data_IF_545817911210
#
_entry.id   IF_545817911210
#
_cell.length_a   1.000
_cell.length_b   1.000
_cell.length_c   1.000
_cell.angle_alpha   90.00
_cell.angle_beta   90.00
_cell.angle_gamma   90.00
#
_symmetry.space_group_name_H-M   'P 1'
#
loop_
_entity.id
_entity.type
_entity.pdbx_description
1 polymer ?
#
# COMPACT_ATOMS: atom_id res chain seq x y z
N UNK A 1 -34.59 34.56 -15.31
CA UNK A 1 -33.70 34.56 -16.32
C UNK A 1 -32.41 34.46 -16.13
N UNK A 2 -31.78 33.53 -16.19
CA UNK A 2 -30.32 33.35 -16.29
C UNK A 2 -29.90 32.36 -17.01
N UNK A 3 -29.20 32.42 -18.01
CA UNK A 3 -28.82 31.63 -19.01
C UNK A 3 -28.54 30.41 -18.82
N UNK A 4 -28.63 29.30 -19.48
CA UNK A 4 -27.82 28.06 -19.60
C UNK A 4 -26.71 28.06 -20.45
N UNK A 5 -25.64 27.89 -20.01
CA UNK A 5 -24.22 27.39 -20.53
C UNK A 5 -24.28 25.88 -20.59
N UNK A 6 -24.36 24.66 -20.75
CA UNK A 6 -24.18 23.95 -21.27
C UNK A 6 -22.54 23.45 -21.60
N UNK A 7 -21.81 23.65 -21.23
CA UNK A 7 -20.29 23.47 -21.31
C UNK A 7 -19.79 21.56 -21.24
N UNK A 8 -19.78 21.11 -22.62
CA UNK A 8 -19.55 20.34 -23.41
C UNK A 8 -17.70 19.67 -23.19
N UNK A 9 -17.47 19.26 -22.08
CA UNK A 9 -15.81 18.33 -21.41
C UNK A 9 -15.77 17.36 -22.20
N UNK A 10 -14.69 16.65 -22.64
CA UNK A 10 -14.15 15.51 -23.15
C UNK A 10 -14.36 14.74 -22.32
N UNK A 11 -15.19 12.96 -23.14
CA UNK A 11 -14.75 11.88 -22.76
C UNK A 11 -14.03 11.52 -23.73
N UNK A 12 -12.24 10.86 -23.12
CA UNK A 12 -11.26 10.77 -23.43
C UNK A 12 -10.55 9.97 -22.89
N UNK A 13 -10.61 8.67 -22.33
CA UNK A 13 -9.50 7.52 -22.01
C UNK A 13 -10.86 6.01 -22.03
N UNK A 14 -10.36 5.17 -22.92
CA UNK A 14 -10.83 3.80 -23.00
C UNK A 14 -10.35 3.00 -24.34
N UNK A 15 -9.11 3.28 -24.98
CA UNK A 15 -8.73 1.90 -26.05
C UNK A 15 -7.14 1.91 -25.78
N UNK A 16 -6.81 1.42 -24.65
CA UNK A 16 -5.84 -0.37 -25.00
C UNK A 16 -6.61 -1.16 -24.36
N UNK A 17 -6.11 -2.66 -24.60
CA UNK A 17 -5.26 -3.00 -25.72
C UNK A 17 -5.65 -4.18 -25.56
N UNK A 18 -6.51 -5.28 -26.61
CA UNK A 18 -6.35 -6.74 -27.05
C UNK A 18 -5.17 -6.92 -28.20
N UNK A 19 -4.37 -7.37 -27.23
CA UNK A 19 -2.84 -8.06 -27.61
C UNK A 19 -3.33 -9.91 -28.14
N UNK A 20 -3.32 -9.90 -28.96
CA UNK A 20 -3.95 -11.24 -29.93
C UNK A 20 -2.23 -11.79 -29.77
N UNK A 21 -2.14 -12.84 -28.80
CA UNK A 21 -1.13 -13.59 -29.79
C UNK A 21 -1.63 -14.65 -30.22
N UNK A 22 -0.90 -14.82 -31.41
CA UNK A 22 -0.94 -15.49 -32.73
C UNK A 22 0.64 -15.51 -32.83
N UNK A 23 0.50 -17.20 -32.31
CA UNK A 23 2.42 -17.45 -32.63
C UNK A 23 1.92 -18.36 -33.54
N UNK A 24 2.88 -18.02 -34.87
CA UNK A 24 3.19 -18.60 -35.68
C UNK A 24 2.43 -19.77 -36.95
N UNK A 25 3.30 -19.40 -37.63
CA UNK A 25 4.03 -20.64 -38.65
C UNK A 25 4.85 -19.87 -40.10
N UNK A 26 6.21 -20.26 -39.90
CA UNK A 26 6.55 -20.59 -40.71
C UNK A 26 6.68 -21.22 -42.44
N UNK A 27 6.29 -20.47 -43.44
CA UNK A 27 6.10 -21.51 -44.74
C UNK A 27 7.50 -21.69 -45.19
N UNK A 28 7.94 -23.05 -44.99
CA UNK A 28 8.98 -23.30 -46.22
C UNK A 28 8.08 -23.94 -47.29
N UNK A 29 8.50 -23.74 -48.29
CA UNK A 29 8.11 -24.55 -50.04
C UNK A 29 8.66 -26.23 -49.52
N UNK A 30 7.70 -26.87 -50.01
CA UNK A 30 8.21 -27.66 -51.01
C UNK A 30 7.30 -29.19 -51.35
N UNK A 31 6.94 -29.61 -52.99
CA UNK A 31 6.67 -30.89 -53.12
C UNK A 31 5.71 -31.85 -52.77
N UNK A 32 5.27 -32.31 -53.37
CA UNK A 32 4.25 -33.07 -53.51
C UNK A 32 4.61 -34.82 -52.72
N UNK A 33 4.15 -34.90 -51.71
CA UNK A 33 4.12 -36.58 -51.44
C UNK A 33 3.38 -37.38 -50.79
N UNK A 34 2.41 -37.98 -51.03
CA UNK A 34 1.07 -38.48 -50.49
C UNK A 34 1.54 -39.43 -49.48
N UNK A 35 0.86 -39.02 -47.96
CA UNK A 35 1.59 -39.91 -46.94
C UNK A 35 0.81 -38.87 -45.78
N UNK A 36 -0.54 -39.41 -45.46
CA UNK A 36 -1.04 -39.62 -44.29
C UNK A 36 -0.32 -40.06 -42.74
N UNK A 37 0.75 -39.18 -42.56
CA UNK A 37 1.48 -39.20 -40.92
C UNK A 37 0.79 -38.23 -40.22
N UNK A 38 0.25 -38.43 -39.00
CA UNK A 38 -0.28 -37.44 -37.64
C UNK A 38 1.08 -37.30 -37.66
N UNK A 39 1.53 -36.65 -37.49
CA UNK A 39 3.23 -35.94 -36.45
C UNK A 39 2.52 -35.36 -35.27
N UNK A 40 2.16 -36.68 -34.33
CA UNK A 40 2.20 -36.81 -32.81
C UNK A 40 3.48 -37.20 -32.76
N UNK A 41 4.39 -36.19 -31.79
CA UNK A 41 6.12 -36.46 -31.57
C UNK A 41 5.92 -37.80 -31.19
N UNK A 42 7.14 -38.45 -31.71
CA UNK A 42 6.86 -40.05 -31.12
C UNK A 42 6.78 -39.66 -29.70
N UNK A 43 6.03 -41.35 -28.88
CA UNK A 43 5.90 -41.76 -27.46
C UNK A 43 7.17 -40.85 -26.59
N UNK A 44 8.50 -41.59 -26.70
CA UNK A 44 9.54 -41.23 -26.12
C UNK A 44 10.20 -39.56 -26.24
N UNK A 45 9.54 -39.03 -27.10
CA UNK A 45 10.00 -37.71 -27.35
C UNK A 45 9.18 -36.53 -26.21
N UNK A 46 7.99 -36.79 -25.97
CA UNK A 46 6.78 -36.52 -25.17
C UNK A 46 7.35 -36.57 -23.57
N UNK A 47 7.91 -38.06 -23.96
CA UNK A 47 8.07 -38.35 -22.09
C UNK A 47 9.25 -37.38 -22.05
N UNK A 48 10.82 -37.13 -22.66
CA UNK A 48 10.96 -36.44 -22.54
C UNK A 48 11.26 -35.13 -22.33
N UNK A 49 10.37 -34.49 -23.04
CA UNK A 49 9.86 -32.82 -22.68
C UNK A 49 8.91 -32.81 -21.37
N UNK A 50 8.26 -33.77 -21.06
CA UNK A 50 7.76 -33.91 -19.56
C UNK A 50 8.53 -33.92 -18.51
N UNK A 51 9.23 -34.99 -18.46
CA UNK A 51 10.75 -35.24 -17.59
C UNK A 51 11.34 -34.03 -18.03
N UNK A 52 11.61 -32.69 -18.66
CA UNK A 52 12.41 -32.02 -18.51
C UNK A 52 11.88 -30.87 -18.07
N UNK A 53 10.14 -30.64 -18.36
CA UNK A 53 9.55 -29.50 -17.63
C UNK A 53 9.29 -29.78 -16.14
N UNK A 54 8.92 -31.41 -15.50
CA UNK A 54 9.15 -31.85 -14.34
C UNK A 54 10.39 -31.08 -13.27
N UNK A 55 11.45 -31.64 -14.15
CA UNK A 55 13.11 -30.82 -13.35
C UNK A 55 12.87 -29.67 -13.20
N UNK A 56 12.13 -28.72 -14.37
CA UNK A 56 12.75 -27.20 -14.35
C UNK A 56 10.97 -27.22 -13.20
N UNK A 57 9.77 -27.79 -12.90
CA UNK A 57 9.44 -27.65 -12.00
C UNK A 57 9.75 -27.82 -10.70
N UNK A 58 10.79 -29.15 -10.55
CA UNK A 58 11.34 -29.21 -9.24
C UNK A 58 12.45 -28.48 -9.20
N UNK A 59 13.32 -27.66 -9.62
CA UNK A 59 14.44 -26.90 -9.38
C UNK A 59 13.48 -24.98 -9.11
N UNK A 60 12.12 -24.66 -9.94
CA UNK A 60 11.86 -23.90 -9.59
C UNK A 60 11.36 -24.14 -8.49
N UNK A 61 10.43 -25.01 -7.75
CA UNK A 61 9.93 -25.44 -6.30
C UNK A 61 11.14 -25.37 -5.36
N UNK A 62 12.90 -25.83 -5.77
CA UNK A 62 13.79 -26.08 -4.92
C UNK A 62 14.29 -24.35 -4.68
N UNK A 63 14.34 -23.46 -5.87
CA UNK A 63 14.72 -22.22 -5.71
C UNK A 63 13.31 -21.16 -4.72
N UNK A 64 12.04 -21.42 -5.23
CA UNK A 64 11.08 -21.09 -4.09
C UNK A 64 11.05 -21.50 -2.69
N UNK A 65 11.53 -22.53 -2.43
CA UNK A 65 11.61 -22.91 -1.14
C UNK A 65 13.26 -22.59 -0.60
N UNK A 66 14.00 -22.44 -1.03
CA UNK A 66 15.21 -21.68 -0.56
C UNK A 66 15.03 -20.46 -0.27
N UNK A 67 14.35 -19.42 -0.69
CA UNK A 67 13.77 -18.20 -0.53
C UNK A 67 13.21 -18.46 0.70
N UNK A 68 12.09 -19.16 1.07
CA UNK A 68 11.47 -18.91 2.09
C UNK A 68 11.57 -19.92 2.75
N UNK A 69 12.76 -20.26 3.16
CA UNK A 69 13.50 -20.72 4.85
C UNK A 69 12.92 -19.88 5.53
N UNK A 70 11.91 -20.42 6.70
CA UNK A 70 11.56 -19.35 8.27
C UNK A 70 13.42 -18.60 8.63
N UNK A 71 13.12 -17.78 8.92
CA UNK A 71 14.71 -17.15 9.63
C UNK A 71 14.50 -17.88 10.48
N UNK A 72 15.79 -17.75 10.71
CA UNK A 72 16.42 -18.32 12.17
C UNK A 72 16.40 -17.70 13.61
N UNK A 73 15.48 -17.44 13.58
CA UNK A 73 15.57 -16.45 15.31
C UNK A 73 16.64 -16.29 16.52
N UNK A 74 17.41 -17.53 16.37
CA UNK A 74 18.51 -17.86 17.51
C UNK A 74 19.26 -17.21 16.93
N UNK A 75 19.90 -16.53 15.73
CA UNK A 75 21.00 -15.97 15.29
C UNK A 75 20.90 -14.14 15.16
N UNK A 76 21.63 -13.67 15.33
CA UNK A 76 21.41 -11.81 14.95
C UNK A 76 21.04 -11.77 13.95
N UNK A 77 20.02 -10.94 13.43
CA UNK A 77 19.79 -10.63 12.05
C UNK A 77 20.22 -9.34 11.95
N UNK A 78 20.45 -9.18 10.15
CA UNK A 78 20.78 -8.18 9.90
C UNK A 78 19.39 -7.30 10.09
N UNK A 79 19.71 -5.74 10.21
CA UNK A 79 19.12 -4.75 10.55
C UNK A 79 19.42 -3.39 9.82
N UNK A 80 18.79 -3.38 9.30
CA UNK A 80 19.45 -1.52 8.40
C UNK A 80 18.62 -0.54 9.57
N UNK A 81 19.60 -0.45 10.31
CA UNK A 81 19.00 1.00 11.36
C UNK A 81 20.11 2.29 11.54
N UNK A 82 19.27 3.33 12.32
CA UNK A 82 19.92 4.80 12.30
C UNK A 82 20.89 4.23 13.44
N UNK A 83 19.99 3.74 15.05
CA UNK A 83 20.67 3.58 16.24
C UNK A 83 21.89 2.53 16.42
N UNK A 84 21.93 1.52 15.44
CA UNK A 84 22.60 0.14 15.42
C UNK A 84 23.63 0.68 13.48
N UNK A 85 24.69 1.52 13.86
CA UNK A 85 24.92 1.40 12.67
C UNK A 85 25.92 0.58 12.09
N UNK A 86 26.22 -0.15 12.35
CA UNK A 86 27.28 -1.43 12.24
C UNK A 86 26.10 -3.14 12.97
N UNK A 87 25.72 -3.37 12.25
CA UNK A 87 24.97 -5.10 12.47
C UNK A 87 26.00 -5.73 12.53
N UNK A 88 25.57 -6.97 13.43
CA UNK A 88 26.27 -7.89 13.72
C UNK A 88 26.29 -9.06 12.78
N UNK A 89 26.12 -9.27 12.02
CA UNK A 89 25.53 -9.75 10.60
C UNK A 89 25.72 -8.98 9.07
N UNK A 90 26.39 -9.29 8.49
CA UNK A 90 26.82 -9.04 7.10
C UNK A 90 25.31 -8.84 6.43
N UNK A 91 25.24 -7.75 5.15
CA UNK A 91 23.63 -8.05 4.26
C UNK A 91 24.12 -9.39 3.85
N UNK A 92 25.07 -10.12 3.13
CA UNK A 92 25.27 -11.15 2.48
C UNK A 92 26.12 -11.82 2.91
N UNK A 93 25.62 -13.01 3.25
CA UNK A 93 26.66 -14.01 3.76
C UNK A 93 27.39 -15.06 2.91
N UNK A 94 26.72 -15.35 1.65
CA UNK A 94 26.79 -16.27 1.15
C UNK A 94 27.60 -15.62 -0.50
N UNK A 95 29.10 -15.24 -0.52
CA UNK A 95 29.48 -14.56 -1.04
C UNK A 95 30.16 -15.59 -2.47
N UNK A 96 29.71 -14.66 -3.21
CA UNK A 96 30.38 -15.44 -4.73
C UNK A 96 31.81 -15.38 -5.08
N UNK A 97 32.14 -15.96 -5.93
CA UNK A 97 33.98 -16.25 -6.28
C UNK A 97 34.44 -14.72 -6.49
N UNK A 98 33.98 -13.82 -7.48
CA UNK A 98 34.36 -12.68 -7.43
C UNK A 98 34.10 -11.85 -6.26
N UNK A 99 32.96 -11.63 -5.09
CA UNK A 99 33.19 -10.70 -4.03
C UNK A 99 33.97 -11.80 -2.99
N UNK A 100 34.35 -12.89 -2.95
CA UNK A 100 35.68 -13.36 -2.02
C UNK A 100 37.18 -12.93 -2.90
N UNK A 101 37.25 -12.73 -3.84
CA UNK A 101 38.34 -12.15 -4.60
C UNK A 101 38.18 -10.80 -4.47
N UNK A 102 37.43 -9.56 -4.40
CA UNK A 102 37.66 -8.97 -3.16
C UNK A 102 37.64 -8.32 -1.87
N UNK A 103 36.99 -9.63 -1.52
CA UNK A 103 37.17 -9.58 -0.12
C UNK A 103 38.98 -9.64 0.33
N UNK A 104 39.49 -10.75 -0.54
CA UNK A 104 40.47 -10.57 -0.30
C UNK A 104 41.63 -9.63 -0.83
N UNK A 105 41.09 -8.81 -1.69
CA UNK A 105 42.10 -7.28 -1.92
C UNK A 105 41.45 -6.36 -0.93
N UNK A 106 40.37 -6.66 -0.39
CA UNK A 106 40.08 -5.78 1.28
C UNK A 106 40.95 -5.81 2.34
N UNK A 107 42.39 -6.65 2.41
CA UNK A 107 43.02 -7.09 3.10
C UNK A 107 44.03 -5.87 2.45
N UNK A 108 44.07 -5.25 1.20
CA UNK A 108 45.28 -4.68 1.28
C UNK A 108 45.49 -3.47 1.39
N UNK A 109 45.93 -2.52 0.84
CA UNK A 109 46.11 -0.82 0.87
C UNK A 109 44.47 -0.23 0.21
N UNK A 110 43.87 0.26 0.59
CA UNK A 110 42.64 0.95 0.45
C UNK A 110 42.98 1.66 -0.59
N UNK A 111 44.74 2.31 -1.20
CA UNK A 111 44.94 3.30 -2.09
C UNK A 111 44.52 2.77 -3.41
N UNK A 112 44.95 1.17 -3.90
CA UNK A 112 44.85 0.84 -5.26
C UNK A 112 43.23 0.10 -5.28
N UNK A 113 42.02 0.19 -4.45
CA UNK A 113 40.73 -0.42 -4.73
C UNK A 113 39.91 0.69 -5.36
N UNK A 114 39.66 0.86 -6.54
CA UNK A 114 38.73 1.56 -7.09
C UNK A 114 37.41 2.25 -6.61
N UNK A 115 36.96 3.32 -7.04
CA UNK A 115 35.71 3.35 -6.30
C UNK A 115 34.95 2.54 -6.25
N UNK A 116 34.21 2.06 -7.78
CA UNK A 116 33.73 0.83 -7.66
C UNK A 116 33.91 -0.45 -6.83
N UNK A 117 34.89 -0.83 -6.41
CA UNK A 117 35.25 -1.99 -5.65
C UNK A 117 34.90 -1.52 -4.30
N UNK A 118 35.31 -0.47 -3.98
CA UNK A 118 35.08 0.31 -2.50
C UNK A 118 33.01 0.26 -2.49
N UNK A 119 32.45 0.50 -3.30
CA UNK A 119 30.91 0.41 -3.22
C UNK A 119 30.67 -1.35 -3.20
N UNK A 120 31.00 -2.10 -4.15
CA UNK A 120 30.62 -3.14 -4.09
C UNK A 120 30.96 -3.62 -2.84
N UNK A 121 32.05 -3.27 -1.92
CA UNK A 121 32.42 -3.95 -0.66
C UNK A 121 31.39 -3.19 0.28
N UNK A 122 31.26 -2.11 0.55
CA UNK A 122 30.13 -1.23 1.29
C UNK A 122 28.33 -2.24 0.91
N UNK A 123 28.15 -2.50 -0.43
CA UNK A 123 26.39 -3.56 -0.72
C UNK A 123 26.87 -4.66 -0.32
N UNK A 124 27.79 -5.18 -0.04
CA UNK A 124 28.02 -6.63 0.55
C UNK A 124 27.83 -6.64 2.55
N UNK A 125 28.37 -5.77 2.49
CA UNK A 125 27.97 -5.60 4.22
C UNK A 125 26.69 -4.40 4.50
N UNK A 126 26.55 -3.38 3.70
CA UNK A 126 25.64 -3.25 3.92
C UNK A 126 24.34 -2.95 3.08
N UNK A 127 22.92 -3.13 2.88
CA UNK A 127 21.72 -3.34 2.40
C UNK A 127 21.89 -1.77 2.14
N UNK A 128 21.55 -0.53 2.94
CA UNK A 128 20.98 0.52 2.49
C UNK A 128 22.12 1.83 3.35
N UNK A 129 22.05 2.65 2.52
CA UNK A 129 22.82 3.86 2.73
C UNK A 129 22.02 4.57 3.74
N UNK A 130 22.89 5.40 4.86
CA UNK A 130 22.24 6.46 5.70
C UNK A 130 21.01 7.56 5.09
N UNK A 131 21.34 7.76 3.55
CA UNK A 131 20.33 8.77 2.98
C UNK A 131 19.26 7.73 2.67
N UNK A 132 19.64 6.62 2.02
CA UNK A 132 18.03 5.74 1.99
C UNK A 132 18.07 5.05 3.13
N UNK A 133 18.14 4.81 4.50
CA UNK A 133 17.54 4.93 5.65
C UNK A 133 16.89 5.77 5.88
N UNK A 134 17.07 7.10 6.23
CA UNK A 134 16.38 8.38 6.46
C UNK A 134 15.50 8.62 5.53
N UNK A 135 15.10 7.91 4.18
CA UNK A 135 14.15 8.60 3.29
C UNK A 135 12.45 8.63 3.50
N UNK A 136 12.06 9.88 4.02
CA UNK A 136 10.69 9.74 4.40
C UNK A 136 9.73 9.43 3.20
N UNK A 137 8.57 9.04 3.42
CA UNK A 137 7.58 8.00 2.71
C UNK A 137 6.73 9.06 2.50
N UNK A 138 5.85 9.37 1.66
CA UNK A 138 5.19 10.46 1.96
C UNK A 138 3.34 9.52 2.28
N UNK A 139 3.95 8.45 3.16
CA UNK A 139 2.49 7.36 3.68
C UNK A 139 2.02 7.86 4.41
N UNK A 140 1.99 9.34 5.25
CA UNK A 140 1.06 10.35 5.95
C UNK A 140 -0.12 10.76 4.92
N UNK A 141 0.14 11.02 3.93
CA UNK A 141 -1.07 11.40 2.65
C UNK A 141 -1.94 10.61 2.92
N UNK A 142 -1.60 9.03 2.66
CA UNK A 142 -2.46 7.85 2.24
C UNK A 142 -3.21 7.45 3.87
N UNK A 143 -2.77 7.98 5.21
CA UNK A 143 -3.16 7.88 5.93
C UNK A 143 -4.24 9.29 6.46
N UNK A 144 -4.01 9.87 6.30
CA UNK A 144 -4.59 10.94 6.40
C UNK A 144 -6.06 11.12 5.29
N UNK A 145 -5.62 10.57 4.32
CA UNK A 145 -6.93 10.61 3.03
C UNK A 145 -7.89 9.76 3.80
N UNK A 146 -7.38 8.27 4.34
CA UNK A 146 -7.87 6.99 4.58
C UNK A 146 -9.16 7.54 5.83
N UNK A 147 -8.16 7.90 6.37
CA UNK A 147 -8.99 8.81 8.03
C UNK A 147 -10.25 9.66 7.87
N UNK A 148 -9.96 10.89 6.25
CA UNK A 148 -10.90 11.65 6.46
C UNK A 148 -11.95 10.93 5.99
N UNK A 149 -11.90 10.06 4.65
CA UNK A 149 -12.90 9.35 4.18
C UNK A 149 -13.70 8.18 5.25
N UNK A 150 -13.06 7.62 5.84
CA UNK A 150 -14.16 7.32 7.41
C UNK A 150 -14.79 8.07 8.01
N UNK A 151 -14.10 9.44 7.96
CA UNK A 151 -15.21 10.10 9.09
C UNK A 151 -16.10 10.63 7.76
N UNK A 152 -15.80 11.18 6.69
CA UNK A 152 -17.23 11.46 5.96
C UNK A 152 -17.86 10.54 5.90
N UNK A 153 -17.66 9.04 5.63
CA UNK A 153 -18.60 7.83 5.57
C UNK A 153 -19.47 7.79 6.65
N UNK A 154 -18.59 8.01 8.19
CA UNK A 154 -19.54 8.12 9.16
C UNK A 154 -20.27 9.73 9.88
N UNK A 155 -20.15 10.49 8.86
CA UNK A 155 -21.19 11.49 8.81
C UNK A 155 -22.02 11.09 8.04
N UNK A 156 -22.19 10.71 7.21
CA UNK A 156 -22.93 10.10 5.61
C UNK A 156 -24.21 9.48 6.75
N UNK A 157 -23.27 8.00 7.02
CA UNK A 157 -24.24 7.24 7.81
C UNK A 157 -25.34 7.63 9.17
N UNK A 158 -24.56 8.92 10.06
CA UNK A 158 -25.09 9.20 10.94
C UNK A 158 -26.31 10.49 10.37
N UNK A 159 -26.31 10.72 9.01
CA UNK A 159 -27.27 11.51 8.71
C UNK A 159 -28.53 10.91 7.95
N UNK A 160 -27.97 9.39 6.90
CA UNK A 160 -29.15 9.02 6.84
C UNK A 160 -29.94 8.01 7.82
N UNK A 161 -29.33 8.01 9.40
CA UNK A 161 -30.08 7.55 10.46
C UNK A 161 -31.15 8.45 10.73
N UNK A 162 -30.54 9.87 10.43
CA UNK A 162 -31.53 10.95 11.08
C UNK A 162 -32.93 11.09 9.78
N UNK A 163 -32.62 10.92 8.44
CA UNK A 163 -33.86 10.86 7.39
C UNK A 163 -34.43 9.79 8.08
N UNK A 164 -33.91 8.30 7.79
CA UNK A 164 -34.93 7.37 7.20
C UNK A 164 -34.95 6.33 8.85
N UNK A 165 -34.15 6.96 9.79
CA UNK A 165 -34.28 5.73 11.42
C UNK A 165 -35.13 6.67 12.02
N UNK A 166 -34.18 7.85 12.59
CA UNK A 166 -34.57 8.23 13.79
C UNK A 166 -36.69 8.97 13.78
N UNK A 167 -37.25 9.00 14.82
CA UNK A 167 -38.82 9.85 15.21
C UNK A 167 -38.33 10.99 14.78
N UNK A 168 -39.84 11.32 14.49
CA UNK A 168 -39.71 13.09 14.87
C UNK A 168 -39.38 13.35 16.28
N UNK A 169 -38.99 14.35 16.48
CA UNK A 169 -38.57 15.39 17.24
C UNK A 169 -39.83 15.85 18.35
N UNK A 170 -39.89 15.16 20.25
CA UNK A 170 -41.02 15.34 20.68
C UNK A 170 -41.40 16.71 20.78
N UNK A 171 -42.71 16.82 20.42
CA UNK A 171 -43.42 18.50 20.77
C UNK A 171 -42.61 19.32 21.50
N UNK A 172 -41.75 19.02 22.49
CA UNK A 172 -41.08 19.81 23.67
C UNK A 172 -40.06 20.89 22.76
N UNK A 173 -39.44 20.24 21.34
CA UNK A 173 -38.65 21.25 21.15
C UNK A 173 -38.76 21.55 20.04
N UNK A 174 -40.29 21.75 19.81
CA UNK A 174 -41.08 22.77 18.66
C UNK A 174 -41.81 23.98 19.21
N UNK A 175 -41.97 24.84 18.51
CA UNK A 175 -42.64 26.10 18.47
C UNK A 175 -41.70 27.08 19.54
N UNK A 176 -42.87 27.50 20.59
CA UNK A 176 -42.70 28.61 21.39
C UNK A 176 -42.44 27.44 22.68
N UNK A 177 -42.65 26.38 22.63
CA UNK A 177 -41.76 25.45 23.85
C UNK A 177 -40.58 25.46 24.26
N UNK A 178 -39.54 25.69 24.07
CA UNK A 178 -38.12 26.20 24.88
C UNK A 178 -38.32 27.30 25.30
N UNK A 179 -38.78 28.00 24.52
CA UNK A 179 -38.87 29.26 25.30
C UNK A 179 -39.61 29.67 26.87
N UNK A 180 -41.18 28.77 26.41
CA UNK A 180 -41.56 28.54 27.75
C UNK A 180 -40.69 28.18 29.06
N UNK A 181 -40.17 27.01 28.54
CA UNK A 181 -39.46 26.10 29.81
C UNK A 181 -38.31 26.72 30.32
N UNK A 182 -37.30 27.45 28.80
CA UNK A 182 -36.78 28.65 29.73
C UNK A 182 -37.21 29.40 29.97
N UNK A 183 -38.02 30.43 30.16
CA UNK A 183 -38.85 31.38 31.14
C UNK A 183 -39.06 30.46 32.39
N UNK A 184 -39.45 29.26 32.20
CA UNK A 184 -39.84 28.91 33.80
C UNK A 184 -38.93 28.42 34.12
N UNK A 185 -37.39 27.92 33.71
CA UNK A 185 -36.45 27.74 34.35
C UNK A 185 -35.61 29.02 34.83
N UNK A 186 -35.57 29.95 34.38
CA UNK A 186 -35.26 31.22 34.82
C UNK A 186 -36.10 31.73 36.19
N UNK A 187 -37.45 31.77 35.81
CA UNK A 187 -38.28 31.77 37.19
C UNK A 187 -38.08 31.29 38.47
N UNK A 188 -38.33 29.99 37.95
CA UNK A 188 -37.40 28.86 39.17
C UNK A 188 -36.48 28.78 39.40
N UNK A 189 -35.49 29.91 39.19
CA UNK A 189 -33.60 30.10 39.79
C UNK A 189 -33.06 29.07 39.50
N UNK A 190 -33.06 28.37 38.31
CA UNK A 190 -32.36 27.03 38.27
C UNK A 190 -30.88 27.15 37.82
N UNK A 191 -30.28 26.50 39.06
CA UNK A 191 -28.27 26.85 38.86
C UNK A 191 -28.06 28.27 39.20
N UNK A 192 -28.54 28.81 39.94
CA UNK A 192 -28.43 30.61 40.25
C UNK A 192 -26.66 30.83 40.08
N UNK A 193 -26.27 30.33 40.51
CA UNK A 193 -24.62 31.04 40.85
C UNK A 193 -23.51 30.53 40.02
N UNK A 194 -23.48 29.23 38.80
CA UNK A 194 -22.50 28.90 38.38
C UNK A 194 -23.47 28.66 36.93
N UNK A 195 -24.47 28.60 36.97
CA UNK A 195 -25.36 28.03 35.49
C UNK A 195 -26.40 28.94 34.59
N UNK A 196 -27.62 28.40 34.47
CA UNK A 196 -28.22 29.20 33.34
C UNK A 196 -28.74 30.57 34.02
N UNK A 197 -29.25 29.86 35.29
CA UNK A 197 -30.19 31.68 35.58
C UNK A 197 -28.77 32.57 36.47
N UNK A 198 -27.71 32.14 36.90
CA UNK A 198 -26.90 33.33 37.08
C UNK A 198 -26.01 34.12 36.11
N UNK A 199 -26.10 33.64 34.80
CA UNK A 199 -26.33 34.01 33.17
C UNK A 199 -27.37 34.99 32.66
N UNK A 200 -28.65 35.33 33.63
CA UNK A 200 -29.44 35.73 33.02
C UNK A 200 -29.61 37.59 33.80
N UNK A 201 -29.50 38.36 33.27
CA UNK A 201 -30.18 39.69 33.70
C UNK A 201 -31.64 40.09 34.40
N UNK A 202 -32.00 39.50 35.88
CA UNK A 202 -33.16 39.63 36.16
C UNK A 202 -33.85 41.31 35.87
N UNK A 203 -32.79 42.50 36.24
CA UNK A 203 -33.79 43.56 36.21
C UNK A 203 -33.81 44.42 34.76
N UNK A 204 -33.12 43.64 33.92
CA UNK A 204 -32.87 44.13 32.80
C UNK A 204 -34.04 43.41 31.55
N UNK A 205 -34.08 42.20 32.00
CA UNK A 205 -34.90 40.79 31.46
C UNK A 205 -33.97 40.48 29.93
N UNK A 206 -33.08 40.47 30.31
CA UNK A 206 -32.07 40.27 29.28
C UNK A 206 -30.60 39.37 29.89
N UNK A 207 -30.04 38.30 28.75
CA UNK A 207 -29.19 37.81 29.29
C UNK A 207 -28.06 38.92 29.66
N UNK A 208 -27.20 38.56 30.51
CA UNK A 208 -26.12 39.14 31.09
C UNK A 208 -24.53 39.02 30.33
#
# INVERSE_FOLDING_TARGET
>A
MFHLAAGRVGSLAAKRATAALSTSSARMMASHGHGTDDTHPPFHQQQLLVSALDKLRQDDRKRFRQVSTAVDMSKPLYTDSVDVPLPDRPYKEVLTDADKSLKQKEKGPWNQLSKEEKLALYRLKFLKTYPEMRHSTPEWKTVLGVAFFFLGLTGFVVWWQKVYVFPKRPRTFEGDWPEKQLKRMLDMRINPVQGISSKWDYEKGQWK
#
